data_IF_119657155845
#
_entry.id   IF_119657155845
#
_cell.length_a   1.000
_cell.length_b   1.000
_cell.length_c   1.000
_cell.angle_alpha   90.00
_cell.angle_beta   90.00
_cell.angle_gamma   90.00
#
_symmetry.space_group_name_H-M   'P 1'
#
loop_
_entity.id
_entity.type
_entity.pdbx_description
1 polymer ?
#
# COMPACT_ATOMS: atom_id res chain seq x y z
N UNK A 1 -18.34 -5.36 21.59
CA UNK A 1 -17.65 -4.35 20.52
C UNK A 1 -17.12 -5.30 19.61
N UNK A 2 -17.87 -4.93 18.15
CA UNK A 2 -17.60 -5.29 17.19
C UNK A 2 -16.45 -4.85 16.84
N UNK A 3 -15.46 -5.65 16.29
CA UNK A 3 -14.55 -5.02 15.54
C UNK A 3 -14.53 -4.51 14.30
N UNK A 4 -14.33 -3.22 13.97
CA UNK A 4 -14.54 -2.77 12.97
C UNK A 4 -13.68 -2.79 11.77
N UNK A 5 -12.89 -4.46 11.28
CA UNK A 5 -12.52 -4.20 10.29
C UNK A 5 -13.09 -3.25 9.03
N UNK A 6 -12.20 -2.30 8.95
CA UNK A 6 -12.62 -1.42 8.25
C UNK A 6 -11.96 -1.97 6.61
N UNK A 7 -13.29 -2.13 5.56
CA UNK A 7 -12.45 -3.06 4.20
C UNK A 7 -11.92 -2.31 3.10
N UNK A 8 -10.81 -1.95 4.29
CA UNK A 8 -9.53 -1.19 3.21
C UNK A 8 -9.05 -2.02 1.83
N UNK A 9 -9.02 -3.48 2.22
CA UNK A 9 -8.54 -4.43 1.04
C UNK A 9 -9.64 -3.81 0.01
N UNK A 10 -10.50 -3.81 0.38
CA UNK A 10 -11.88 -4.06 -1.08
C UNK A 10 -12.09 -2.06 -1.37
N UNK A 11 -11.69 -1.35 -0.75
CA UNK A 11 -11.69 -0.22 -1.19
C UNK A 11 -10.15 0.05 -2.47
N UNK A 12 -9.01 -0.56 -1.64
CA UNK A 12 -7.80 -0.59 -2.90
C UNK A 12 -8.29 -1.58 -3.98
N UNK A 13 -8.88 -2.54 -3.80
CA UNK A 13 -9.75 -3.40 -4.82
C UNK A 13 -10.24 -2.86 -5.74
N UNK A 14 -11.51 -0.93 -5.26
CA UNK A 14 -11.66 -0.65 -5.84
C UNK A 14 -11.59 0.32 -6.93
N UNK A 15 -10.26 0.76 -6.56
CA UNK A 15 -9.46 1.47 -7.06
C UNK A 15 -8.71 1.20 -8.21
N UNK A 16 -8.10 0.15 -8.31
CA UNK A 16 -7.44 -0.28 -8.62
C UNK A 16 -8.14 -1.15 -10.07
N UNK A 17 -7.71 -0.51 -11.43
CA UNK A 17 -7.97 -1.04 -12.06
C UNK A 17 -7.67 -2.17 -13.02
N UNK A 18 -6.75 -2.85 -12.46
CA UNK A 18 -6.00 -3.98 -12.46
C UNK A 18 -5.76 -4.78 -10.93
N UNK A 19 -6.64 -6.17 -10.83
CA UNK A 19 -5.85 -6.07 -9.48
C UNK A 19 -4.18 -6.66 -9.41
N UNK A 20 -3.69 -7.74 -10.37
CA UNK A 20 -2.45 -7.84 -10.84
C UNK A 20 -1.53 -7.11 -11.07
N UNK A 21 -1.49 -5.51 -11.44
CA UNK A 21 -1.10 -3.99 -11.73
C UNK A 21 -0.72 -3.46 -9.63
N UNK A 22 -1.68 -3.58 -9.64
CA UNK A 22 -1.55 -3.40 -8.21
C UNK A 22 -0.59 -4.08 -7.33
N UNK A 23 -0.50 -5.70 -7.21
CA UNK A 23 -0.04 -6.71 -6.73
C UNK A 23 1.63 -5.79 -7.13
N UNK A 24 1.83 -6.12 -8.17
CA UNK A 24 3.24 -5.94 -9.14
C UNK A 24 3.37 -4.18 -8.41
N UNK A 25 2.55 -3.46 -8.39
CA UNK A 25 3.35 -1.74 -8.12
C UNK A 25 3.86 -2.03 -6.81
N UNK A 26 2.91 -2.85 -5.99
CA UNK A 26 2.82 -2.73 -4.27
C UNK A 26 4.06 -3.89 -3.62
N UNK A 27 4.65 -4.82 -4.56
CA UNK A 27 5.53 -5.73 -4.40
C UNK A 27 7.17 -4.61 -5.00
N UNK A 28 7.72 -4.12 -6.31
CA UNK A 28 8.15 -3.11 -6.81
C UNK A 28 8.62 -1.74 -5.48
N UNK A 29 7.22 -1.44 -5.03
CA UNK A 29 7.58 -0.04 -4.08
C UNK A 29 8.01 -1.00 -2.37
N UNK A 30 7.60 -2.31 -2.16
CA UNK A 30 8.26 -2.63 -0.91
C UNK A 30 9.63 -3.07 -1.25
N UNK A 31 10.07 -3.98 -2.49
CA UNK A 31 11.81 -4.34 -2.40
C UNK A 31 12.09 -3.19 -2.12
N UNK A 32 12.22 -1.63 -3.24
CA UNK A 32 12.82 -0.54 -2.60
C UNK A 32 13.00 0.04 -1.30
N UNK A 33 12.05 0.13 -0.47
CA UNK A 33 12.11 0.06 0.59
C UNK A 33 13.05 -0.83 1.55
N UNK A 34 12.58 -2.05 1.41
CA UNK A 34 13.40 -2.80 2.25
C UNK A 34 14.92 -3.10 1.11
N UNK A 35 15.39 -2.69 0.32
CA UNK A 35 16.39 -2.70 0.00
C UNK A 35 17.40 -1.17 0.35
N UNK A 36 16.14 -0.38 1.02
CA UNK A 36 16.62 1.11 1.70
C UNK A 36 16.63 2.05 0.42
N UNK A 37 17.10 1.54 -0.76
CA UNK A 37 16.79 2.47 -2.42
C UNK A 37 15.88 3.43 -2.16
N UNK A 38 14.39 3.75 -1.37
CA UNK A 38 13.32 4.66 -1.16
C UNK A 38 13.27 4.37 0.78
N UNK A 39 12.85 6.09 1.14
CA UNK A 39 12.27 5.89 1.91
C UNK A 39 10.65 6.26 2.08
N UNK A 40 10.16 5.52 2.80
CA UNK A 40 9.05 5.33 2.86
C UNK A 40 8.67 6.89 3.64
N UNK A 41 7.73 7.19 2.77
CA UNK A 41 6.72 8.49 3.11
C UNK A 41 5.45 8.67 4.76
N UNK A 42 5.54 7.16 4.89
CA UNK A 42 4.83 7.39 5.69
C UNK A 42 5.30 6.42 7.14
N UNK A 43 5.15 7.08 8.67
CA UNK A 43 5.16 6.01 9.59
C UNK A 43 5.44 4.98 9.34
N UNK A 44 6.58 4.01 9.33
CA UNK A 44 7.04 2.61 9.07
C UNK A 44 6.74 2.20 10.77
N UNK A 45 5.69 1.96 11.27
CA UNK A 45 5.00 0.92 12.26
C UNK A 45 5.46 -0.58 11.99
N UNK A 46 6.08 -0.95 12.66
CA UNK A 46 6.81 -2.61 12.77
C UNK A 46 6.89 -3.11 11.09
N UNK A 47 8.02 -2.77 10.65
CA UNK A 47 8.20 -3.31 9.72
C UNK A 47 7.55 -4.64 8.73
N UNK A 48 6.01 -3.65 8.30
CA UNK A 48 5.18 -4.38 6.64
C UNK A 48 5.28 -3.18 6.22
N UNK A 49 6.91 -3.38 5.31
CA UNK A 49 6.63 -2.54 3.81
C UNK A 49 5.83 -2.53 3.15
N UNK A 50 5.42 -3.71 2.67
CA UNK A 50 3.91 -4.02 2.16
C UNK A 50 2.76 -2.92 2.44
N UNK A 51 2.51 -3.03 3.35
CA UNK A 51 1.20 -2.20 4.35
C UNK A 51 1.53 -0.94 3.83
N UNK A 52 2.95 -0.24 4.46
CA UNK A 52 3.17 0.87 3.77
C UNK A 52 3.43 1.18 2.56
N UNK A 53 3.69 0.13 1.67
CA UNK A 53 3.73 0.89 0.17
C UNK A 53 2.00 0.49 -0.47
N UNK A 54 1.15 -0.20 -0.05
CA UNK A 54 -0.28 -0.35 -0.29
C UNK A 54 -0.81 1.13 0.21
N UNK A 55 -0.40 1.39 1.52
CA UNK A 55 -0.92 2.64 1.53
C UNK A 55 -0.19 4.43 1.12
N UNK A 56 0.78 3.72 0.66
CA UNK A 56 1.29 5.03 -0.32
C UNK A 56 0.60 5.11 -1.93
N UNK A 57 0.66 4.35 -2.15
CA UNK A 57 -0.08 3.86 -4.09
C UNK A 57 -1.69 3.98 -3.73
N UNK A 58 -2.58 3.96 -2.72
CA UNK A 58 -3.79 4.89 -2.54
C UNK A 58 -3.80 6.47 -2.64
N UNK A 59 -2.39 6.44 -1.74
CA UNK A 59 -2.68 8.36 -1.13
C UNK A 59 -2.52 8.97 -2.95
N UNK A 60 -1.14 7.93 -3.64
CA UNK A 60 -1.07 8.80 -5.11
C UNK A 60 -2.00 8.89 -5.53
N UNK A 61 -2.86 7.32 -5.82
CA UNK A 61 -4.05 7.46 -6.71
C UNK A 61 -5.31 8.40 -6.32
N UNK A 62 -5.23 8.86 -5.27
CA UNK A 62 -6.41 9.75 -5.04
C UNK A 62 -6.61 11.22 -5.02
N UNK A 63 -4.58 11.87 -5.20
CA UNK A 63 -4.33 13.00 -6.19
C UNK A 63 -4.16 13.24 -7.88
N UNK A 64 -5.01 12.18 -8.29
CA UNK A 64 -4.87 12.20 -10.19
C UNK A 64 -6.20 12.64 -10.44
#
# INVERSE_FOLDING_TARGET
MQRKTTNKLSEIMAKADNRYVLVHAVAKRAKKILEGSAQSNMEMSNNKAIVTSIQEIIAEESHN
#
